data_IF_587798593686
#
_entry.id   IF_587798593686
#
_cell.length_a   1.000
_cell.length_b   1.000
_cell.length_c   1.000
_cell.angle_alpha   90.00
_cell.angle_beta   90.00
_cell.angle_gamma   90.00
#
_symmetry.space_group_name_H-M   'P 1'
#
loop_
_entity.id
_entity.type
_entity.pdbx_description
1 polymer ?
#
# COMPACT_ATOMS: atom_id res chain seq x y z
N UNK A 1 22.16 -13.55 5.20
CA UNK A 1 22.54 -12.27 5.04
C UNK A 1 21.75 -11.73 4.49
N UNK A 2 20.38 -12.37 3.52
CA UNK A 2 19.41 -11.90 3.76
C UNK A 2 18.57 -11.03 4.82
N UNK A 3 18.61 -12.68 5.70
CA UNK A 3 18.20 -12.81 7.20
C UNK A 3 18.70 -11.26 8.34
N UNK A 4 19.86 -10.85 7.55
CA UNK A 4 20.51 -9.92 8.10
C UNK A 4 19.92 -8.40 8.07
N UNK A 5 19.76 -7.84 6.80
CA UNK A 5 18.74 -7.02 5.73
C UNK A 5 17.28 -7.19 6.70
N UNK A 6 16.72 -8.13 6.78
CA UNK A 6 15.58 -8.27 6.83
C UNK A 6 15.59 -8.05 8.81
N UNK A 7 16.53 -8.09 9.47
CA UNK A 7 16.66 -8.10 10.68
C UNK A 7 16.69 -6.45 11.78
N UNK A 8 17.62 -5.75 10.01
CA UNK A 8 17.89 -4.47 10.23
C UNK A 8 16.23 -3.61 10.17
N UNK A 9 15.52 -4.33 8.69
CA UNK A 9 14.23 -3.62 8.69
C UNK A 9 13.58 -3.52 9.92
N UNK A 10 13.46 -5.07 10.29
CA UNK A 10 12.44 -5.23 11.87
C UNK A 10 12.98 -4.56 12.66
N UNK A 11 14.15 -3.97 13.27
CA UNK A 11 14.55 -3.36 13.99
C UNK A 11 14.18 -1.98 13.65
N UNK A 12 14.51 -1.27 12.61
CA UNK A 12 14.21 0.06 12.82
C UNK A 12 12.55 -0.04 12.73
N UNK A 13 11.91 -0.86 11.92
CA UNK A 13 10.23 -0.67 12.34
C UNK A 13 10.14 -0.63 13.73
N UNK A 14 10.49 -1.71 14.47
CA UNK A 14 10.16 -1.88 16.32
C UNK A 14 10.54 -0.11 16.35
N UNK A 15 11.48 -0.16 16.49
CA UNK A 15 11.96 1.53 16.96
C UNK A 15 11.34 2.64 16.81
N UNK A 16 10.67 2.36 15.14
CA UNK A 16 10.16 3.32 14.82
C UNK A 16 8.50 3.49 15.47
N UNK A 17 8.08 2.17 15.32
CA UNK A 17 6.51 2.08 15.96
C UNK A 17 6.49 2.36 17.27
N UNK A 18 7.53 2.01 18.26
CA UNK A 18 7.80 2.34 19.38
C UNK A 18 7.98 3.58 19.92
N UNK A 19 8.14 4.61 18.55
CA UNK A 19 8.61 5.80 19.05
C UNK A 19 7.12 6.62 18.75
N UNK A 20 6.60 5.93 17.76
CA UNK A 20 4.96 6.71 17.55
C UNK A 20 4.54 6.40 18.60
N UNK A 21 4.58 5.67 19.56
CA UNK A 21 3.72 5.25 20.72
C UNK A 21 3.94 6.23 22.05
N UNK A 22 5.38 7.25 21.59
CA UNK A 22 5.89 8.48 22.35
C UNK A 22 5.58 9.73 22.06
N UNK A 23 5.24 10.07 20.17
CA UNK A 23 5.18 11.27 19.59
C UNK A 23 3.45 11.93 19.99
N UNK A 24 3.50 13.19 19.24
CA UNK A 24 2.23 13.88 19.48
C UNK A 24 1.35 13.08 18.90
N UNK A 25 0.40 12.85 19.75
CA UNK A 25 -0.92 12.39 19.29
C UNK A 25 -1.52 13.30 19.10
N UNK A 26 -2.74 13.20 17.94
CA UNK A 26 -3.92 13.85 17.60
C UNK A 26 -4.77 15.41 19.29
N UNK A 27 -4.45 16.27 19.63
CA UNK A 27 -4.94 16.68 20.49
C UNK A 27 -6.65 16.31 20.28
N UNK A 28 -6.79 16.48 21.65
CA UNK A 28 -8.44 15.61 22.18
C UNK A 28 -9.46 17.08 20.95
N UNK A 29 -9.32 17.86 20.87
CA UNK A 29 -10.36 18.83 20.63
C UNK A 29 -10.32 18.76 18.97
N UNK A 30 -9.52 17.97 18.30
CA UNK A 30 -9.35 17.66 16.66
C UNK A 30 -9.75 16.04 16.43
N UNK A 31 -9.99 15.04 17.45
CA UNK A 31 -10.08 13.71 17.72
C UNK A 31 -11.64 13.72 17.06
N UNK A 32 -12.70 14.30 16.77
CA UNK A 32 -14.02 14.27 15.93
C UNK A 32 -13.36 14.68 14.87
N UNK A 33 -12.70 15.45 14.35
CA UNK A 33 -12.71 16.35 12.94
C UNK A 33 -12.14 15.21 11.59
N UNK A 34 -10.98 14.45 12.56
CA UNK A 34 -10.26 13.77 12.01
C UNK A 34 -10.73 12.18 11.98
N UNK A 35 -11.84 11.40 12.46
CA UNK A 35 -12.71 10.59 13.01
C UNK A 35 -11.49 9.51 13.80
N UNK A 36 -10.40 9.77 14.88
CA UNK A 36 -9.77 9.54 15.39
C UNK A 36 -9.97 9.05 16.90
N UNK A 37 -9.68 8.08 17.99
CA UNK A 37 -9.88 7.68 19.03
C UNK A 37 -8.23 7.96 19.76
N UNK A 38 -7.72 8.45 21.14
CA UNK A 38 -6.70 8.74 21.35
C UNK A 38 -6.55 7.33 22.60
N UNK A 39 -5.61 6.56 22.56
CA UNK A 39 -5.59 5.54 23.33
C UNK A 39 -4.11 6.46 24.36
N UNK A 40 -4.80 6.30 25.79
CA UNK A 40 -3.64 6.67 26.52
C UNK A 40 -3.10 5.24 27.80
N UNK A 41 -1.87 5.25 27.71
CA UNK A 41 -1.15 3.82 28.16
C UNK A 41 -0.43 4.40 29.40
N UNK A 42 0.01 3.91 30.61
CA UNK A 42 0.83 4.39 31.49
C UNK A 42 2.36 4.98 30.97
N UNK A 43 2.76 6.46 31.49
CA UNK A 43 3.50 6.74 31.66
C UNK A 43 3.64 7.94 29.66
N UNK A 44 4.42 8.21 29.32
CA UNK A 44 4.69 8.90 28.03
C UNK A 44 3.48 7.81 26.65
N UNK A 45 3.35 7.02 27.18
CA UNK A 45 2.86 5.98 25.93
C UNK A 45 1.53 6.46 25.82
N UNK A 46 1.19 6.01 23.81
CA UNK A 46 -0.37 6.34 23.66
C UNK A 46 -0.05 6.35 22.15
N UNK A 47 -1.55 5.79 21.61
CA UNK A 47 -1.51 5.80 19.99
C UNK A 47 -2.93 5.99 19.80
N UNK A 48 -3.19 7.05 18.66
CA UNK A 48 -4.46 7.35 17.90
C UNK A 48 -5.03 6.17 16.99
N UNK A 49 -6.46 5.65 17.43
CA UNK A 49 -6.98 4.89 16.41
C UNK A 49 -7.46 5.55 15.41
N UNK A 50 -7.90 4.77 14.45
CA UNK A 50 -9.26 5.12 13.26
C UNK A 50 -10.83 5.09 13.91
N UNK A 51 -11.68 5.67 13.55
CA UNK A 51 -12.71 5.41 14.02
C UNK A 51 -13.42 4.10 13.75
N UNK A 52 -13.25 4.02 12.29
CA UNK A 52 -13.37 2.33 11.45
C UNK A 52 -12.64 1.17 12.44
N UNK A 53 -11.50 1.54 13.48
CA UNK A 53 -11.02 -0.04 14.02
C UNK A 53 -11.95 -0.62 14.64
N UNK A 54 -12.78 -0.21 15.27
CA UNK A 54 -13.95 -0.63 16.51
C UNK A 54 -14.96 -2.13 15.61
N UNK A 55 -15.17 -1.76 14.66
CA UNK A 55 -15.77 -2.43 13.83
C UNK A 55 -15.15 -3.40 13.53
N UNK A 56 -13.94 -3.24 12.74
CA UNK A 56 -12.81 -4.22 11.91
C UNK A 56 -12.48 -5.34 13.34
N UNK A 57 -12.54 -5.09 14.48
CA UNK A 57 -12.52 -5.73 15.69
C UNK A 57 -13.63 -6.61 16.24
N UNK A 58 -14.90 -5.62 16.13
CA UNK A 58 -16.35 -6.61 16.39
C UNK A 58 -16.47 -7.32 15.17
N UNK A 59 -16.34 -7.20 14.34
CA UNK A 59 -16.44 -8.26 12.90
C UNK A 59 -15.46 -9.02 12.67
N UNK A 60 -14.00 -9.21 13.45
CA UNK A 60 -13.02 -10.40 13.86
C UNK A 60 -13.58 -11.53 15.04
N UNK A 61 -14.13 -10.50 15.35
CA UNK A 61 -14.75 -11.70 16.94
C UNK A 61 -15.97 -12.22 16.31
N UNK A 62 -16.98 -11.67 15.49
CA UNK A 62 -17.77 -12.23 15.06
C UNK A 62 -18.03 -12.44 13.55
N UNK A 63 -17.57 -12.39 12.85
CA UNK A 63 -17.52 -12.60 11.63
C UNK A 63 -19.21 -12.78 10.91
N UNK A 64 -20.22 -13.71 11.32
CA UNK A 64 -21.44 -13.78 10.96
C UNK A 64 -22.04 -12.49 10.91
N UNK A 65 -21.94 -10.98 12.02
CA UNK A 65 -22.04 -9.85 11.88
C UNK A 65 -22.24 -9.07 10.08
N UNK A 66 -21.01 -10.11 9.35
CA UNK A 66 -20.91 -9.06 8.41
C UNK A 66 -22.20 -9.62 7.51
N UNK A 67 -22.97 -10.60 7.88
CA UNK A 67 -24.47 -11.34 7.16
C UNK A 67 -25.31 -10.06 7.44
N UNK A 68 -24.86 -9.48 8.94
CA UNK A 68 -26.09 -8.64 8.80
C UNK A 68 -26.51 -7.29 8.07
N UNK A 69 -27.91 -6.59 7.37
CA UNK A 69 -28.07 -6.28 6.80
C UNK A 69 -28.16 -4.61 6.56
N UNK A 70 -26.95 -3.86 6.04
CA UNK A 70 -26.56 -2.99 5.57
C UNK A 70 -25.09 -2.63 6.11
N UNK A 71 -24.25 -3.41 6.62
CA UNK A 71 -23.21 -3.90 7.44
C UNK A 71 -22.08 -3.21 6.26
N UNK A 72 -21.59 -2.05 6.67
CA UNK A 72 -21.11 -1.65 5.83
C UNK A 72 -19.69 -1.88 5.25
N UNK A 73 -19.21 -3.39 5.78
CA UNK A 73 -18.04 -4.32 5.59
C UNK A 73 -17.93 -5.34 4.37
N UNK A 74 -19.10 -5.48 4.33
CA UNK A 74 -19.93 -6.72 3.49
C UNK A 74 -19.17 -6.78 2.02
N UNK A 75 -18.65 -5.24 1.57
CA UNK A 75 -17.78 -5.55 0.18
C UNK A 75 -16.34 -6.05 0.61
N UNK A 76 -15.96 -5.92 1.96
CA UNK A 76 -14.76 -5.92 1.73
C UNK A 76 -14.03 -7.08 3.64
N UNK A 77 -14.60 -8.58 3.19
CA UNK A 77 -14.58 -9.47 4.50
C UNK A 77 -13.62 -9.74 4.71
N UNK A 78 -12.21 -9.49 3.95
CA UNK A 78 -11.22 -10.51 3.50
C UNK A 78 -10.40 -10.23 4.64
N UNK A 79 -9.76 -9.02 5.13
CA UNK A 79 -9.19 -8.44 5.95
C UNK A 79 -9.62 -9.21 7.64
N UNK A 80 -11.09 -8.94 7.40
CA UNK A 80 -11.89 -9.49 8.50
C UNK A 80 -11.54 -10.43 8.83
N UNK A 81 -11.84 -11.66 7.88
CA UNK A 81 -11.30 -13.30 8.24
C UNK A 81 -10.02 -13.74 8.28
N UNK A 82 -9.29 -12.61 7.82
CA UNK A 82 -7.46 -13.08 8.14
C UNK A 82 -7.25 -12.74 9.05
N UNK A 83 -7.89 -11.15 10.22
CA UNK A 83 -7.53 -11.49 11.69
C UNK A 83 -8.17 -12.36 12.64
N UNK A 84 -9.41 -12.92 12.54
CA UNK A 84 -10.35 -13.54 12.77
C UNK A 84 -9.48 -15.18 13.05
N UNK A 85 -9.38 -15.59 11.80
CA UNK A 85 -8.30 -17.10 11.68
C UNK A 85 -6.73 -16.64 12.42
N UNK A 86 -6.16 -15.35 12.31
CA UNK A 86 -4.97 -15.43 13.35
C UNK A 86 -5.12 -15.27 15.00
N UNK A 87 -5.98 -14.49 15.44
CA UNK A 87 -6.61 -14.24 16.54
C UNK A 87 -6.49 -15.44 17.67
N UNK A 88 -6.54 -16.82 17.38
CA UNK A 88 -6.45 -17.96 18.30
C UNK A 88 -5.17 -18.42 18.30
N UNK A 89 -3.67 -17.98 17.53
CA UNK A 89 -2.56 -17.66 18.14
C UNK A 89 -2.20 -16.72 19.53
N UNK A 90 -3.12 -15.75 19.79
CA UNK A 90 -3.18 -14.33 20.72
C UNK A 90 -4.08 -14.59 21.62
N UNK A 91 -4.82 -15.73 22.22
CA UNK A 91 -5.77 -15.87 23.00
C UNK A 91 -4.98 -15.92 24.60
N UNK A 92 -3.83 -16.35 24.65
CA UNK A 92 -2.79 -16.68 25.92
C UNK A 92 -2.66 -15.20 26.55
N UNK A 93 -3.07 -14.19 25.71
CA UNK A 93 -2.28 -12.63 26.61
C UNK A 93 -3.66 -12.16 26.36
N UNK A 94 -5.11 -12.50 26.47
CA UNK A 94 -6.09 -11.65 27.00
C UNK A 94 -6.70 -11.67 27.97
N UNK A 95 -6.22 -10.18 28.52
CA UNK A 95 -6.90 -9.86 29.83
C UNK A 95 -8.12 -10.12 30.47
N UNK A 96 -8.55 -10.43 31.83
CA UNK A 96 -9.58 -10.44 31.93
C UNK A 96 -10.40 -8.89 31.96
N UNK A 97 -11.02 -8.32 31.34
CA UNK A 97 -11.45 -6.79 31.54
C UNK A 97 -12.14 -6.48 33.00
N UNK A 98 -11.56 -5.42 33.14
CA UNK A 98 -12.35 -4.98 34.65
C UNK A 98 -13.53 -4.59 33.93
N UNK A 99 -14.98 -4.38 34.64
CA UNK A 99 -16.11 -4.38 34.63
C UNK A 99 -16.40 -2.97 34.33
N UNK A 100 -15.47 -2.01 35.62
CA UNK A 100 -15.52 -0.91 36.06
C UNK A 100 -15.35 -0.03 34.60
N UNK A 101 -14.73 -0.32 33.60
CA UNK A 101 -14.49 0.09 32.33
C UNK A 101 -15.07 0.44 31.42
N UNK A 102 -16.45 -0.28 31.29
CA UNK A 102 -17.21 -0.91 30.50
C UNK A 102 -17.70 0.02 29.43
N UNK A 103 -17.42 1.38 29.94
CA UNK A 103 -17.82 2.90 28.57
C UNK A 103 -16.21 3.47 28.30
N UNK A 104 -15.33 2.67 28.48
CA UNK A 104 -13.71 3.44 27.56
C UNK A 104 -13.59 2.47 26.69
N UNK A 105 -12.91 3.46 25.67
CA UNK A 105 -12.66 2.87 24.58
C UNK A 105 -11.56 1.68 24.46
N UNK A 106 -10.58 1.87 25.42
CA UNK A 106 -9.82 0.96 26.28
C UNK A 106 -10.24 -0.02 26.47
N UNK A 107 -11.59 -0.09 27.09
CA UNK A 107 -11.99 -1.54 27.35
C UNK A 107 -12.60 -2.33 26.17
N UNK A 108 -13.07 -1.57 25.12
CA UNK A 108 -13.32 -2.32 23.98
C UNK A 108 -11.99 -2.70 23.00
N UNK A 109 -10.84 -2.03 23.11
CA UNK A 109 -9.60 -2.92 22.68
C UNK A 109 -9.14 -4.10 24.02
N UNK A 110 -8.94 -3.99 25.29
CA UNK A 110 -8.77 -5.42 25.81
C UNK A 110 -10.01 -6.31 25.60
N UNK A 111 -11.02 -6.25 25.90
CA UNK A 111 -12.12 -7.08 25.15
C UNK A 111 -11.68 -7.96 24.01
N UNK A 112 -11.40 -7.09 23.11
CA UNK A 112 -10.65 -7.76 21.61
C UNK A 112 -9.38 -7.69 20.93
N UNK A 113 -8.80 -7.86 22.67
CA UNK A 113 -7.15 -7.96 22.29
C UNK A 113 -6.47 -8.66 21.40
N UNK A 114 -6.76 -9.91 21.65
CA UNK A 114 -6.46 -11.35 20.50
C UNK A 114 -6.51 -10.75 19.29
N UNK A 115 -8.01 -10.02 18.55
CA UNK A 115 -8.14 -9.92 17.61
C UNK A 115 -7.67 -8.24 17.23
N UNK A 116 -6.94 -7.51 17.78
CA UNK A 116 -6.44 -6.56 17.82
C UNK A 116 -5.20 -6.87 17.20
N UNK A 117 -4.01 -7.75 18.31
CA UNK A 117 -2.96 -7.92 18.14
C UNK A 117 -2.68 -8.82 17.30
N UNK A 118 -3.63 -9.37 16.21
CA UNK A 118 -4.02 -9.87 15.10
C UNK A 118 -3.61 -8.93 13.87
N UNK A 119 -4.71 -8.35 13.93
CA UNK A 119 -4.11 -6.30 12.77
C UNK A 119 -2.91 -5.90 12.96
N UNK A 120 -2.46 -5.86 14.38
CA UNK A 120 -1.02 -4.81 14.03
C UNK A 120 -0.29 -6.22 13.48
N UNK A 121 0.08 -7.77 13.79
CA UNK A 121 0.66 -8.87 13.34
C UNK A 121 0.58 -8.68 11.76
N UNK A 122 -0.65 -8.18 11.02
CA UNK A 122 -1.35 -8.10 9.73
C UNK A 122 -0.07 -6.64 9.04
N UNK A 123 -0.57 -5.88 9.91
CA UNK A 123 -0.14 -4.64 9.46
C UNK A 123 1.41 -4.50 9.59
N UNK A 124 2.27 -5.22 10.22
CA UNK A 124 3.37 -5.36 10.16
C UNK A 124 3.86 -6.49 9.36
N UNK A 125 3.08 -7.68 9.06
CA UNK A 125 3.83 -8.26 7.67
C UNK A 125 3.40 -7.59 6.75
N UNK A 126 2.72 -6.87 6.11
CA UNK A 126 2.26 -6.01 5.17
C UNK A 126 3.52 -5.07 4.94
N UNK A 127 4.40 -5.04 5.71
CA UNK A 127 5.34 -3.65 5.80
C UNK A 127 6.85 -4.50 4.97
N UNK A 128 6.38 -5.79 6.22
CA UNK A 128 8.02 -6.23 5.77
C UNK A 128 7.81 -7.37 4.59
N UNK A 129 6.36 -7.70 3.94
CA UNK A 129 6.27 -7.98 2.33
C UNK A 129 6.52 -6.52 1.39
N UNK A 130 6.05 -5.73 1.72
CA UNK A 130 6.23 -4.55 1.02
C UNK A 130 7.71 -4.35 0.94
N UNK A 131 8.79 -4.19 2.21
CA UNK A 131 10.39 -4.11 2.06
C UNK A 131 10.54 -5.28 0.75
N UNK A 132 10.05 -6.90 1.18
CA UNK A 132 10.56 -7.62 0.47
C UNK A 132 10.67 -7.39 -0.99
N UNK A 133 9.47 -6.59 -1.65
CA UNK A 133 9.28 -6.53 -2.82
C UNK A 133 10.17 -5.22 -3.15
N UNK A 134 10.25 -4.31 -2.79
CA UNK A 134 11.40 -3.38 -2.74
C UNK A 134 13.20 -4.00 -2.71
N UNK A 135 13.57 -4.73 -1.99
CA UNK A 135 14.64 -5.18 -2.53
C UNK A 135 14.59 -6.46 -3.91
N UNK A 136 13.43 -6.52 -4.34
CA UNK A 136 13.12 -7.73 -5.06
C UNK A 136 13.40 -6.66 -6.22
N UNK A 137 12.82 -4.96 -6.35
CA UNK A 137 12.84 -4.27 -7.50
C UNK A 137 14.01 -3.76 -7.33
N UNK A 138 15.07 -3.32 -6.41
CA UNK A 138 15.82 -3.07 -6.26
C UNK A 138 17.08 -3.82 -6.42
N UNK A 139 17.21 -4.83 -7.03
CA UNK A 139 18.50 -5.94 -6.68
C UNK A 139 19.33 -5.70 -5.11
N UNK A 140 18.59 -4.73 -4.45
CA UNK A 140 19.49 -5.56 -2.88
C UNK A 140 20.08 -6.13 -2.83
N UNK A 141 19.27 -7.64 -2.86
CA UNK A 141 19.89 -8.60 -2.37
C UNK A 141 21.21 -9.08 -3.13
N UNK A 142 21.65 -8.62 -4.17
CA UNK A 142 22.57 -8.97 -4.86
C UNK A 142 23.70 -7.94 -4.35
N UNK A 143 23.70 -6.76 -4.26
CA UNK A 143 24.50 -5.08 -3.49
C UNK A 143 24.24 -4.61 -2.38
N UNK A 144 24.93 -4.78 -1.34
CA UNK A 144 25.11 -4.26 0.10
C UNK A 144 24.93 -2.56 0.04
N UNK A 145 24.20 -2.20 -0.66
CA UNK A 145 24.00 -0.84 -0.57
C UNK A 145 23.48 -0.12 0.93
N UNK A 146 24.08 0.55 1.85
CA UNK A 146 23.56 1.29 2.67
C UNK A 146 22.67 2.45 2.16
N UNK A 147 23.19 3.06 1.62
CA UNK A 147 21.94 4.16 0.45
C UNK A 147 20.80 3.98 -0.11
N UNK A 148 20.62 2.86 -0.75
CA UNK A 148 19.18 2.19 -1.06
C UNK A 148 18.93 1.54 0.16
N UNK A 149 19.34 0.82 1.14
CA UNK A 149 18.64 0.21 2.24
C UNK A 149 17.84 1.36 2.85
N UNK A 150 18.73 2.58 3.12
CA UNK A 150 18.21 3.89 3.88
C UNK A 150 17.40 4.60 3.14
N UNK A 151 16.94 4.34 1.62
CA UNK A 151 15.73 5.49 0.91
C UNK A 151 14.53 3.74 0.84
N UNK A 152 15.13 2.36 1.03
CA UNK A 152 13.60 1.57 1.27
C UNK A 152 13.03 1.81 3.05
N UNK A 153 13.75 2.58 3.78
CA UNK A 153 13.09 3.13 4.94
C UNK A 153 11.86 3.93 4.96
N UNK A 154 11.80 4.60 3.47
CA UNK A 154 10.76 5.77 3.42
C UNK A 154 9.78 5.08 3.30
N UNK A 155 9.37 3.35 3.01
CA UNK A 155 8.39 2.92 3.22
C UNK A 155 7.59 2.86 4.63
N UNK A 156 8.40 3.07 5.44
CA UNK A 156 8.44 2.63 7.18
C UNK A 156 7.96 4.37 6.85
N UNK A 157 8.65 5.49 6.90
CA UNK A 157 8.11 6.72 7.43
C UNK A 157 7.83 7.43 6.30
N UNK A 158 6.26 7.27 7.04
CA UNK A 158 5.53 7.92 6.22
C UNK A 158 4.20 8.37 7.16
N UNK A 159 3.34 8.79 6.70
CA UNK A 159 1.73 9.36 7.66
C UNK A 159 0.96 7.80 7.23
N UNK A 160 0.91 6.82 6.45
CA UNK A 160 0.33 5.87 5.87
C UNK A 160 0.81 5.14 7.24
N UNK A 161 1.71 4.75 7.61
CA UNK A 161 2.19 3.61 8.60
C UNK A 161 2.19 4.44 9.75
N UNK A 162 2.21 5.99 10.12
CA UNK A 162 1.97 6.55 11.41
C UNK A 162 0.36 6.71 11.79
N UNK A 163 -0.42 6.42 10.57
CA UNK A 163 -1.81 6.53 11.22
C UNK A 163 -1.98 5.07 11.45
N UNK A 164 -1.78 3.74 10.72
CA UNK A 164 -2.41 2.80 10.52
C UNK A 164 -1.44 1.27 10.35
N UNK A 165 -0.39 1.54 11.67
CA UNK A 165 0.46 0.59 12.39
C UNK A 165 0.26 -0.29 13.53
N UNK A 166 -0.87 0.87 14.15
CA UNK A 166 -1.59 0.77 15.26
C UNK A 166 -3.50 0.61 14.87
N UNK A 167 -3.56 0.90 13.53
CA UNK A 167 -4.97 1.03 13.71
C UNK A 167 -5.78 0.10 12.61
N UNK A 168 -6.24 -1.13 13.35
CA UNK A 168 -7.29 -1.94 12.15
C UNK A 168 -7.52 -1.44 11.14
N UNK A 169 -6.88 -1.65 9.75
CA UNK A 169 -7.61 -1.14 8.98
C UNK A 169 -6.87 -1.30 7.35
N UNK A 170 -7.48 -1.32 6.52
CA UNK A 170 -6.99 -2.01 4.89
C UNK A 170 -6.17 -1.21 4.67
N UNK A 171 -5.62 0.35 5.19
CA UNK A 171 -4.86 1.31 4.43
C UNK A 171 -3.21 0.93 4.05
N UNK A 172 -3.16 -0.23 5.40
CA UNK A 172 -1.60 -0.27 5.11
C UNK A 172 -1.06 -0.98 3.32
N UNK A 173 -2.68 -1.48 2.94
CA UNK A 173 -2.57 -2.06 1.36
C UNK A 173 -2.03 -0.74 0.38
N UNK A 174 -1.92 0.31 0.45
CA UNK A 174 -1.53 1.67 -0.07
C UNK A 174 -0.17 1.50 -0.36
N UNK A 175 0.46 0.95 0.32
CA UNK A 175 2.20 0.67 0.50
C UNK A 175 2.42 -1.02 -0.70
N UNK A 176 1.33 -2.18 0.30
CA UNK A 176 1.99 -3.32 -0.34
C UNK A 176 2.02 -3.15 -1.98
N UNK A 177 0.16 -3.26 -2.34
CA UNK A 177 -0.43 -3.64 -3.82
C UNK A 177 0.58 -2.60 -4.62
N UNK A 178 1.02 -1.20 -5.01
CA UNK A 178 1.26 -0.64 -5.70
C UNK A 178 3.13 -1.30 -6.43
N UNK A 179 3.95 -1.36 -4.79
CA UNK A 179 4.90 -2.11 -4.96
C UNK A 179 5.15 -3.32 -5.08
N UNK A 180 4.28 -4.78 -5.62
CA UNK A 180 3.51 -5.79 -5.57
C UNK A 180 3.31 -5.47 -7.02
N UNK A 181 2.39 -4.75 -7.69
CA UNK A 181 2.23 -4.26 -9.01
C UNK A 181 3.23 -3.82 -9.86
N UNK A 182 4.15 -3.07 -9.30
CA UNK A 182 5.43 -2.94 -9.67
C UNK A 182 6.04 -4.19 -9.93
N UNK A 183 6.69 -4.86 -9.32
CA UNK A 183 7.16 -6.37 -9.38
C UNK A 183 6.72 -7.02 -9.97
N UNK A 184 5.08 -7.35 -10.19
CA UNK A 184 4.78 -7.62 -11.23
C UNK A 184 5.06 -7.45 -12.88
N UNK A 185 4.77 -6.30 -12.80
CA UNK A 185 5.42 -5.48 -14.17
C UNK A 185 6.43 -5.85 -14.63
N UNK A 186 6.98 -5.61 -13.81
CA UNK A 186 9.05 -6.28 -14.41
C UNK A 186 9.00 -7.54 -14.52
N UNK A 187 8.58 -8.40 -14.11
CA UNK A 187 8.80 -10.05 -14.01
C UNK A 187 7.63 -10.56 -14.99
N UNK A 188 6.86 -9.78 -15.61
CA UNK A 188 6.17 -9.90 -16.77
C UNK A 188 6.96 -9.27 -18.19
N UNK A 189 7.66 -8.37 -17.88
CA UNK A 189 8.77 -7.52 -18.89
C UNK A 189 9.67 -8.45 -19.15
N UNK A 190 10.10 -8.55 -17.62
CA UNK A 190 11.90 -9.13 -18.42
C UNK A 190 12.02 -10.23 -17.95
N UNK A 191 10.98 -11.08 -17.20
CA UNK A 191 11.17 -12.89 -16.61
C UNK A 191 9.64 -13.20 -18.14
N UNK A 192 9.01 -12.84 -18.51
CA UNK A 192 8.06 -13.42 -19.16
C UNK A 192 6.98 -14.35 -17.78
N UNK A 193 6.53 -13.18 -16.73
CA UNK A 193 5.57 -14.17 -15.72
C UNK A 193 4.60 -14.50 -16.19
N UNK A 194 4.07 -14.12 -17.31
CA UNK A 194 3.16 -13.76 -18.05
C UNK A 194 2.48 -15.43 -18.79
N UNK A 195 3.89 -15.36 -19.08
CA UNK A 195 3.74 -17.05 -19.72
C UNK A 195 4.08 -18.27 -18.64
N UNK A 196 4.37 -18.09 -17.40
CA UNK A 196 4.90 -19.10 -15.99
C UNK A 196 3.46 -19.58 -15.82
N UNK A 197 3.59 -20.99 -15.64
CA UNK A 197 1.86 -21.35 -14.94
C UNK A 197 1.87 -20.71 -13.34
N UNK A 198 3.04 -20.42 -12.76
CA UNK A 198 2.91 -19.93 -10.94
C UNK A 198 1.72 -18.55 -10.95
N UNK A 199 1.63 -17.62 -12.15
CA UNK A 199 0.56 -16.28 -12.37
C UNK A 199 -0.41 -16.83 -12.01
N UNK A 200 -1.34 -18.36 -12.36
CA UNK A 200 -2.56 -18.65 -11.98
C UNK A 200 -2.60 -18.87 -10.59
N UNK A 201 -1.49 -19.25 -10.02
CA UNK A 201 -1.55 -19.08 -8.49
C UNK A 201 -1.95 -17.77 -7.64
N UNK A 202 -0.79 -16.69 -7.97
CA UNK A 202 -0.68 -15.25 -8.01
C UNK A 202 -1.69 -15.16 -8.22
N UNK A 203 -2.47 -14.83 -8.99
CA UNK A 203 -3.89 -14.59 -9.47
C UNK A 203 -4.58 -14.99 -8.89
N UNK A 204 -4.92 -16.18 -7.94
CA UNK A 204 -5.92 -16.84 -7.13
C UNK A 204 -6.03 -16.13 -5.60
N UNK A 205 -4.62 -15.97 -5.46
CA UNK A 205 -3.75 -15.45 -4.00
C UNK A 205 -4.85 -13.65 -4.44
N UNK A 206 -4.40 -13.19 -5.16
CA UNK A 206 -5.30 -11.56 -5.56
C UNK A 206 -6.37 -11.42 -5.85
N UNK A 207 -7.00 -12.86 -6.60
CA UNK A 207 -8.60 -12.32 -6.27
C UNK A 207 -9.00 -12.88 -4.68
N UNK A 208 -8.31 -13.68 -3.42
CA UNK A 208 -8.25 -13.45 -2.27
C UNK A 208 -8.23 -11.81 -1.59
N UNK A 209 -6.99 -11.53 -1.85
CA UNK A 209 -6.62 -9.96 -1.48
C UNK A 209 -7.50 -8.89 -2.44
N UNK A 210 -8.05 -8.98 -3.47
CA UNK A 210 -9.80 -7.74 -3.71
C UNK A 210 -11.00 -8.11 -2.65
N UNK A 211 -10.98 -9.28 -1.81
CA UNK A 211 -11.81 -8.84 -0.69
C UNK A 211 -11.21 -8.56 0.72
N UNK A 212 -10.04 -8.53 0.28
CA UNK A 212 -9.05 -7.70 1.43
C UNK A 212 -9.56 -6.00 1.07
N UNK A 213 -8.94 -6.06 0.11
CA UNK A 213 -8.94 -4.28 -0.80
C UNK A 213 -8.83 -4.15 -1.90
N UNK A 214 -9.82 -3.09 -2.41
CA UNK A 214 -10.08 -3.24 -3.75
C UNK A 214 -9.20 -2.96 -4.76
N UNK A 215 -8.01 -2.41 -4.27
CA UNK A 215 -6.60 -1.85 -5.02
C UNK A 215 -6.19 -3.56 -5.80
N UNK A 216 -5.99 -4.25 -5.37
CA UNK A 216 -5.62 -5.27 -5.89
C UNK A 216 -6.24 -6.07 -6.96
N UNK A 217 -7.36 -5.39 -7.92
CA UNK A 217 -7.75 -5.65 -8.92
C UNK A 217 -6.87 -4.94 -10.11
N UNK A 218 -5.70 -3.63 -9.29
CA UNK A 218 -5.08 -2.84 -10.39
C UNK A 218 -3.72 -3.62 -10.46
N UNK A 219 -3.44 -4.97 -9.91
CA UNK A 219 -2.55 -5.77 -10.51
C UNK A 219 -2.71 -6.63 -12.09
N UNK A 220 -4.59 -6.38 -12.86
CA UNK A 220 -4.97 -7.47 -13.71
C UNK A 220 -4.50 -5.91 -14.97
N UNK A 221 -4.33 -4.67 -15.37
CA UNK A 221 -3.80 -3.38 -15.96
C UNK A 221 -2.43 -3.51 -15.51
N UNK A 222 -1.55 -3.62 -14.65
CA UNK A 222 -0.20 -3.75 -14.53
C UNK A 222 0.49 -5.37 -14.67
N UNK A 223 -0.23 -6.25 -15.67
CA UNK A 223 0.26 -7.67 -16.10
C UNK A 223 -0.62 -7.69 -17.22
N UNK A 224 -1.89 -7.49 -17.58
CA UNK A 224 -2.10 -7.46 -18.76
C UNK A 224 -1.26 -6.48 -20.09
N UNK A 225 -1.31 -5.18 -19.84
CA UNK A 225 -0.27 -4.10 -20.24
C UNK A 225 1.05 -4.05 -21.25
N UNK A 226 1.68 -4.55 -20.08
CA UNK A 226 3.02 -5.47 -21.03
C UNK A 226 3.04 -5.96 -21.65
N UNK A 227 1.78 -7.82 -21.02
CA UNK A 227 1.65 -8.99 -21.45
C UNK A 227 1.15 -8.73 -23.27
N UNK A 228 0.28 -7.80 -23.31
CA UNK A 228 -0.25 -6.89 -24.58
C UNK A 228 0.78 -6.59 -25.20
N UNK A 229 1.51 -6.09 -25.11
CA UNK A 229 2.72 -5.07 -25.75
C UNK A 229 3.47 -6.02 -26.40
N UNK A 230 3.77 -6.93 -25.58
CA UNK A 230 4.55 -8.01 -25.74
C UNK A 230 4.17 -9.23 -26.65
N UNK A 231 3.01 -9.48 -26.56
CA UNK A 231 2.06 -10.50 -27.55
C UNK A 231 1.97 -10.14 -28.87
N UNK A 232 1.86 -8.23 -29.22
CA UNK A 232 1.58 -7.73 -30.24
C UNK A 232 3.22 -7.21 -30.91
N UNK A 233 4.29 -7.67 -30.48
CA UNK A 233 5.39 -7.13 -30.84
C UNK A 233 5.91 -9.07 -31.57
N UNK A 234 5.04 -9.76 -31.48
CA UNK A 234 5.37 -11.11 -31.97
C UNK A 234 4.91 -11.15 -33.53
N UNK A 235 5.88 -12.19 -34.23
CA UNK A 235 6.05 -12.83 -35.64
C UNK A 235 4.76 -12.88 -35.62
N UNK A 236 4.12 -13.96 -35.09
CA UNK A 236 3.22 -14.40 -35.02
C UNK A 236 1.96 -13.37 -34.47
N UNK A 237 1.88 -12.43 -34.43
CA UNK A 237 0.92 -11.58 -33.67
C UNK A 237 -0.32 -12.50 -33.35
N UNK A 238 -1.57 -12.99 -34.31
CA UNK A 238 -2.37 -13.62 -34.20
C UNK A 238 -2.56 -14.82 -33.08
N UNK A 239 -1.29 -15.97 -33.19
CA UNK A 239 -1.43 -16.37 -32.45
C UNK A 239 -1.03 -16.19 -31.10
N UNK A 240 -0.06 -15.35 -30.60
CA UNK A 240 0.36 -14.92 -29.57
C UNK A 240 -1.30 -13.91 -29.02
N UNK A 241 -1.82 -13.37 -29.73
CA UNK A 241 -2.68 -12.43 -29.21
C UNK A 241 -3.93 -13.54 -28.36
N UNK A 242 -4.32 -14.65 -29.26
CA UNK A 242 -5.00 -15.41 -29.05
C UNK A 242 -4.71 -16.57 -27.76
N UNK A 243 -3.21 -16.77 -27.34
CA UNK A 243 -3.01 -17.09 -26.38
C UNK A 243 -2.82 -16.52 -24.93
N UNK A 244 -2.75 -14.87 -25.36
CA UNK A 244 -3.34 -14.32 -24.40
C UNK A 244 -4.66 -13.62 -24.15
N UNK A 245 -5.50 -13.67 -24.56
CA UNK A 245 -6.40 -13.63 -24.56
C UNK A 245 -7.28 -14.61 -23.62
N UNK A 246 -6.95 -15.57 -24.14
CA UNK A 246 -7.25 -17.45 -23.14
C UNK A 246 -6.66 -17.50 -21.46
N UNK A 247 -5.64 -16.71 -21.64
CA UNK A 247 -4.84 -16.33 -19.98
C UNK A 247 -5.16 -15.34 -19.22
N UNK A 248 -5.94 -14.31 -20.03
CA UNK A 248 -6.39 -13.17 -19.61
C UNK A 248 -7.76 -13.30 -18.88
N UNK A 249 -8.52 -14.03 -19.77
CA UNK A 249 -9.97 -14.37 -19.55
C UNK A 249 -9.64 -15.42 -18.03
N UNK A 250 -8.87 -16.41 -18.06
CA UNK A 250 -8.69 -17.55 -17.15
C UNK A 250 -7.86 -16.58 -15.46
N UNK A 251 -7.24 -15.80 -15.80
CA UNK A 251 -6.54 -14.80 -14.73
C UNK A 251 -7.91 -13.64 -14.21
N UNK A 252 -8.28 -12.89 -14.93
CA UNK A 252 -9.12 -12.82 -14.69
C UNK A 252 -10.76 -13.11 -14.26
N UNK A 253 -10.71 -14.42 -14.42
CA UNK A 253 -11.81 -15.29 -13.83
C UNK A 253 -11.27 -15.59 -12.48
N UNK A 254 -10.22 -16.07 -12.17
CA UNK A 254 -9.08 -16.14 -10.61
C UNK A 254 -9.68 -15.04 -9.78
N UNK A 255 -8.95 -13.89 -10.14
CA UNK A 255 -9.31 -12.57 -9.42
C UNK A 255 -10.40 -11.95 -9.50
N UNK A 256 -11.58 -12.73 -9.69
CA UNK A 256 -12.84 -11.78 -9.57
C UNK A 256 -13.85 -13.13 -8.89
N UNK A 257 -13.28 -13.95 -8.82
CA UNK A 257 -14.07 -15.35 -8.61
C UNK A 257 -14.30 -15.16 -7.06
N UNK A 258 -13.23 -14.97 -6.17
CA UNK A 258 -13.65 -14.92 -4.78
C UNK A 258 -14.11 -13.97 -4.26
N UNK A 259 -14.33 -12.36 -4.86
CA UNK A 259 -15.45 -11.47 -4.86
C UNK A 259 -16.72 -12.14 -5.40
N UNK A 260 -17.04 -12.67 -5.99
CA UNK A 260 -18.21 -12.52 -6.67
C UNK A 260 -18.68 -14.38 -5.81
N UNK A 261 -18.46 -15.38 -5.24
CA UNK A 261 -17.98 -16.39 -3.99
C UNK A 261 -18.89 -15.47 -3.01
N UNK A 262 -18.58 -14.43 -2.62
CA UNK A 262 -19.00 -13.97 -1.34
C UNK A 262 -20.01 -13.21 -1.86
N UNK A 263 -19.84 -12.26 -2.62
CA UNK A 263 -21.33 -11.73 -3.37
C UNK A 263 -22.89 -12.67 -3.42
N UNK A 264 -22.70 -14.12 -3.87
CA UNK A 264 -23.27 -14.77 -3.53
C UNK A 264 -24.30 -15.55 -2.59
N UNK A 265 -22.93 -15.84 -1.59
CA UNK A 265 -23.22 -15.78 -0.20
C UNK A 265 -23.44 -15.33 0.56
N UNK A 266 -23.78 -14.01 0.41
CA UNK A 266 -24.15 -13.01 1.23
C UNK A 266 -25.59 -12.40 0.61
N UNK A 267 -25.89 -12.35 -0.64
CA UNK A 267 -27.03 -12.88 -1.61
C UNK A 267 -28.00 -14.19 -1.21
N UNK A 268 -27.46 -14.94 -1.16
CA UNK A 268 -28.23 -15.99 -0.84
C UNK A 268 -28.53 -16.41 0.68
N UNK A 269 -27.82 -16.17 1.37
CA UNK A 269 -28.04 -16.09 2.72
C UNK A 269 -29.22 -14.87 3.35
N UNK A 270 -28.93 -13.50 3.13
CA UNK A 270 -29.82 -12.39 3.45
C UNK A 270 -30.63 -11.74 2.75
N UNK A 271 -30.94 -12.27 1.13
CA UNK A 271 -31.44 -11.68 0.01
C UNK A 271 -31.53 -10.26 -0.45
N UNK A 272 -29.91 -9.82 0.06
CA UNK A 272 -29.27 -8.29 -0.35
C UNK A 272 -28.28 -8.64 -0.03
N UNK A 273 -27.10 -8.08 -0.73
CA UNK A 273 -26.23 -7.22 -0.75
C UNK A 273 -25.96 -6.02 -0.82
N UNK A 274 -25.30 -4.96 0.38
CA UNK A 274 -25.08 -3.85 0.87
C UNK A 274 -23.54 -3.66 0.25
N UNK A 275 -23.47 -2.65 -0.82
CA UNK A 275 -22.20 -2.18 -0.91
C UNK A 275 -22.42 -0.26 -0.23
N UNK A 276 -21.62 -0.29 0.72
CA UNK A 276 -21.40 0.91 1.51
C UNK A 276 -21.13 2.26 0.67
N UNK A 277 -20.13 2.15 -0.07
CA UNK A 277 -19.59 2.78 -1.24
C UNK A 277 -20.11 3.45 -2.14
N UNK A 278 -21.11 2.36 -2.95
CA UNK A 278 -22.18 2.94 -3.72
C UNK A 278 -23.41 3.56 -2.92
N UNK A 279 -23.83 3.65 -1.92
CA UNK A 279 -24.79 3.82 -0.91
C UNK A 279 -24.78 4.63 -0.86
N UNK A 280 -23.77 5.25 -0.09
CA UNK A 280 -23.59 6.43 0.94
C UNK A 280 -22.57 7.48 0.16
N UNK A 281 -21.68 6.92 -0.50
CA UNK A 281 -20.61 7.37 -0.99
C UNK A 281 -20.71 8.70 -2.55
N UNK A 282 -21.56 7.66 -3.51
CA UNK A 282 -21.85 7.37 -4.58
C UNK A 282 -20.34 7.42 -5.43
N UNK A 283 -19.90 6.19 -4.67
CA UNK A 283 -18.88 5.89 -5.48
C UNK A 283 -19.11 5.38 -6.64
N UNK A 284 -18.20 5.52 -8.00
CA UNK A 284 -18.36 5.70 -9.31
C UNK A 284 -19.72 5.92 -10.00
N UNK A 285 -20.72 6.80 -8.91
CA UNK A 285 -22.20 6.61 -9.70
C UNK A 285 -21.98 8.30 -9.91
N UNK A 286 -20.99 9.26 -9.65
CA UNK A 286 -20.52 10.50 -9.68
C UNK A 286 -20.11 10.45 -11.65
N UNK A 287 -19.92 9.70 -11.68
CA UNK A 287 -19.03 9.10 -13.18
C UNK A 287 -20.52 9.44 -14.17
N UNK A 288 -21.35 8.50 -13.88
CA UNK A 288 -22.46 8.51 -14.90
C UNK A 288 -23.20 9.67 -14.63
N UNK A 289 -23.50 10.32 -13.58
CA UNK A 289 -23.62 11.92 -13.36
C UNK A 289 -22.80 13.02 -14.48
N UNK A 290 -21.89 13.13 -14.05
CA UNK A 290 -21.18 13.89 -14.86
C UNK A 290 -21.05 13.38 -16.44
N UNK A 291 -21.39 12.25 -16.84
CA UNK A 291 -21.41 11.79 -18.24
C UNK A 291 -23.15 12.38 -18.69
N UNK A 292 -23.79 12.28 -17.92
CA UNK A 292 -25.24 12.22 -18.17
C UNK A 292 -25.46 13.87 -18.64
N UNK A 293 -24.33 14.67 -17.46
CA UNK A 293 -24.13 16.18 -17.62
C UNK A 293 -23.27 16.49 -18.87
N UNK A 294 -23.13 15.80 -19.74
CA UNK A 294 -21.72 15.89 -20.96
C UNK A 294 -20.55 15.63 -20.37
N UNK A 295 -20.10 14.96 -21.99
CA UNK A 295 -18.21 14.72 -22.01
C UNK A 295 -17.59 15.30 -21.21
N UNK A 296 -17.86 16.56 -21.65
CA UNK A 296 -16.61 17.56 -21.13
C UNK A 296 -16.46 18.02 -19.46
N UNK A 297 -17.32 17.63 -18.75
CA UNK A 297 -17.84 17.81 -17.43
C UNK A 297 -17.47 16.38 -16.76
N UNK A 298 -17.42 15.11 -17.67
CA UNK A 298 -17.13 14.42 -16.76
C UNK A 298 -15.19 14.18 -16.67
N UNK A 299 -14.48 14.77 -18.34
CA UNK A 299 -13.27 14.95 -18.39
C UNK A 299 -12.90 15.87 -17.36
N UNK A 300 -13.68 16.76 -17.24
CA UNK A 300 -13.17 18.29 -16.13
C UNK A 300 -13.47 17.67 -14.95
N UNK A 301 -13.90 16.65 -14.51
CA UNK A 301 -14.08 16.48 -12.88
C UNK A 301 -13.27 15.45 -12.73
N UNK A 302 -12.63 14.44 -13.63
CA UNK A 302 -11.99 13.23 -13.54
C UNK A 302 -10.20 13.94 -13.78
N UNK A 303 -10.09 14.90 -14.40
CA UNK A 303 -8.63 15.60 -14.38
C UNK A 303 -8.87 16.53 -13.17
N UNK A 304 -9.43 17.26 -12.72
CA UNK A 304 -9.81 17.80 -11.31
C UNK A 304 -8.99 16.72 -9.69
N UNK A 305 -10.12 15.64 -9.61
CA UNK A 305 -9.96 14.48 -9.19
C UNK A 305 -8.40 13.91 -9.64
N UNK A 306 -7.61 13.70 -10.57
CA UNK A 306 -6.85 13.23 -10.87
C UNK A 306 -5.49 14.39 -10.09
N UNK A 307 -5.67 15.70 -10.71
CA UNK A 307 -4.72 17.05 -10.53
C UNK A 307 -4.85 16.69 -8.33
N UNK A 308 -5.93 16.85 -7.81
CA UNK A 308 -5.88 16.75 -6.92
C UNK A 308 -5.04 15.68 -6.09
N UNK A 309 -5.35 14.08 -6.31
CA UNK A 309 -4.59 13.46 -5.69
C UNK A 309 -2.94 13.54 -5.87
N UNK A 310 -2.81 14.17 -7.39
CA UNK A 310 -1.30 14.25 -7.12
C UNK A 310 -0.33 15.04 -6.74
N UNK A 311 -1.26 16.17 -6.40
CA UNK A 311 -0.70 17.02 -5.63
C UNK A 311 -0.70 17.09 -4.25
N UNK A 312 -1.53 15.62 -3.79
CA UNK A 312 -1.31 15.45 -2.61
C UNK A 312 -0.02 14.36 -2.33
N UNK A 313 0.13 13.80 -3.76
CA UNK A 313 0.70 12.86 -3.43
C UNK A 313 2.86 13.25 -4.20
N UNK A 314 2.64 14.54 -4.33
CA UNK A 314 3.47 15.09 -4.57
C UNK A 314 3.76 15.92 -3.20
N UNK A 315 2.95 16.14 -2.46
CA UNK A 315 3.40 17.18 -1.12
C UNK A 315 3.97 15.76 0.12
N UNK A 316 3.72 14.37 -0.41
CA UNK A 316 4.41 13.52 0.10
C UNK A 316 5.45 12.67 -0.20
N UNK A 317 5.43 12.93 -1.62
CA UNK A 317 6.50 12.91 -2.68
C UNK A 317 8.38 13.26 -2.23
N UNK A 318 8.21 14.66 -2.04
CA UNK A 318 9.40 15.71 -1.86
C UNK A 318 10.43 15.12 -1.27
N UNK A 319 10.68 13.98 -0.10
CA UNK A 319 11.58 13.82 0.00
C UNK A 319 12.60 12.71 -1.10
N UNK A 320 12.06 12.13 -1.98
CA UNK A 320 12.47 11.51 -3.07
C UNK A 320 13.22 12.35 -3.83
N UNK A 321 12.64 13.37 -3.86
CA UNK A 321 13.06 14.26 -4.98
C UNK A 321 14.69 15.24 -4.48
N UNK A 322 14.52 14.85 -2.66
CA UNK A 322 15.95 16.16 -2.12
C UNK A 322 16.81 14.52 -1.96
N UNK A 323 16.13 13.26 -1.82
CA UNK A 323 17.27 11.88 -1.95
C UNK A 323 17.93 11.98 -3.37
N UNK A 324 17.23 12.02 -4.44
CA UNK A 324 17.56 11.95 -5.59
C UNK A 324 18.41 13.10 -6.37
N UNK A 325 18.42 14.56 -5.78
CA UNK A 325 19.06 15.52 -6.23
C UNK A 325 20.43 15.40 -6.04
N UNK A 326 21.36 14.93 -5.13
CA UNK A 326 22.83 14.88 -4.99
C UNK A 326 23.42 13.55 -6.36
N UNK A 327 22.55 12.42 -6.45
CA UNK A 327 23.04 11.92 -7.46
C UNK A 327 22.87 11.94 -8.88
N UNK A 328 21.40 12.61 -9.12
CA UNK A 328 21.37 13.09 -10.79
C UNK A 328 22.03 14.34 -10.77
N UNK A 329 22.38 14.88 -10.07
CA UNK A 329 23.37 16.45 -10.13
C UNK A 329 24.76 15.63 -10.53
N UNK A 330 25.39 14.74 -9.81
CA UNK A 330 26.95 14.41 -10.13
C UNK A 330 26.66 13.23 -11.30
N UNK A 331 25.49 13.12 -11.64
CA UNK A 331 25.11 11.82 -12.66
C UNK A 331 25.82 12.74 -13.80
N UNK A 332 24.75 14.26 -13.95
CA UNK A 332 25.18 15.06 -15.13
C UNK A 332 26.65 15.35 -15.13
N UNK A 333 27.04 15.84 -14.30
CA UNK A 333 28.26 16.60 -14.48
C UNK A 333 29.21 15.13 -14.68
N UNK A 334 28.92 14.50 -14.32
CA UNK A 334 30.36 12.87 -14.91
C UNK A 334 29.93 12.01 -15.90
N UNK A 335 28.67 12.10 -16.56
CA UNK A 335 28.08 11.25 -17.67
C UNK A 335 27.24 11.56 -18.61
N UNK A 336 27.20 11.43 -19.59
CA UNK A 336 26.37 12.15 -20.45
C UNK A 336 25.41 10.58 -20.89
N UNK A 337 25.51 9.77 -20.62
CA UNK A 337 24.30 8.57 -20.61
C UNK A 337 23.51 8.25 -19.97
N UNK A 338 22.41 9.59 -19.98
CA UNK A 338 21.28 9.57 -19.13
C UNK A 338 19.56 8.40 -20.14
N UNK A 339 20.74 7.54 -21.07
CA UNK A 339 19.81 6.79 -21.75
C UNK A 339 19.92 5.31 -21.30
N UNK A 340 20.99 5.14 -20.09
CA UNK A 340 20.80 4.52 -19.31
C UNK A 340 19.93 4.06 -17.86
N UNK A 341 19.44 5.36 -17.64
CA UNK A 341 18.65 5.73 -16.93
C UNK A 341 17.15 5.13 -17.51
N UNK A 342 16.47 4.93 -18.53
CA UNK A 342 15.26 5.02 -18.98
C UNK A 342 15.41 3.56 -18.82
N UNK A 343 15.05 2.98 -17.61
CA UNK A 343 14.52 1.52 -17.66
C UNK A 343 13.28 0.77 -17.23
N UNK A 344 13.04 -0.07 -17.43
CA UNK A 344 11.88 -0.73 -17.56
C UNK A 344 11.19 -0.17 -16.11
N UNK A 345 12.13 -0.41 -14.89
CA UNK A 345 11.60 0.70 -13.61
C UNK A 345 11.05 1.82 -13.45
N UNK A 346 11.90 2.85 -14.35
CA UNK A 346 11.33 3.96 -14.47
C UNK A 346 10.10 3.33 -15.10
N UNK A 347 9.45 3.40 -16.66
CA UNK A 347 8.26 3.42 -16.86
C UNK A 347 7.57 2.50 -15.98
N UNK A 348 7.52 1.56 -15.63
CA UNK A 348 7.00 0.19 -14.92
C UNK A 348 6.78 1.90 -12.94
N UNK A 349 7.29 2.68 -12.49
CA UNK A 349 6.82 3.44 -11.83
C UNK A 349 6.08 4.51 -12.24
N UNK A 350 6.11 5.39 -13.33
CA UNK A 350 5.30 5.83 -13.70
C UNK A 350 3.75 5.57 -14.13
N UNK A 351 3.66 4.38 -14.96
CA UNK A 351 2.39 3.75 -15.33
C UNK A 351 2.15 3.49 -13.85
N UNK A 352 2.40 2.74 -13.18
CA UNK A 352 1.94 1.89 -11.72
C UNK A 352 1.39 3.14 -11.13
N UNK A 353 2.16 3.99 -10.74
CA UNK A 353 1.49 5.02 -9.94
C UNK A 353 0.71 6.17 -10.48
N UNK A 354 0.87 6.28 -11.77
CA UNK A 354 -0.01 7.24 -12.67
C UNK A 354 -1.62 5.82 -12.77
N UNK A 355 -1.74 4.52 -12.82
CA UNK A 355 -2.74 4.03 -12.76
C UNK A 355 -3.41 3.67 -11.42
N UNK A 356 -2.52 3.84 -10.17
CA UNK A 356 -3.30 4.10 -8.94
C UNK A 356 -4.23 5.48 -8.56
N UNK A 357 -3.77 6.72 -9.22
CA UNK A 357 -3.80 7.85 -9.17
C UNK A 357 -5.82 8.05 -10.28
N UNK A 358 -5.26 7.38 -11.13
CA UNK A 358 -6.31 7.01 -12.25
C UNK A 358 -6.93 6.64 -11.59
N UNK A 359 -7.07 5.50 -10.77
CA UNK A 359 -8.01 4.54 -10.26
C UNK A 359 -8.87 5.14 -9.11
N UNK A 360 -8.31 5.60 -8.24
CA UNK A 360 -8.61 6.10 -7.13
C UNK A 360 -9.45 7.73 -7.67
N UNK A 361 -8.90 8.39 -8.73
CA UNK A 361 -9.75 9.62 -9.05
C UNK A 361 -11.30 9.42 -9.93
N UNK A 362 -11.46 7.97 -10.57
CA UNK A 362 -12.68 7.29 -10.96
C UNK A 362 -13.35 6.94 -9.61
N UNK A 363 -12.84 6.26 -8.72
CA UNK A 363 -13.48 5.65 -7.60
C UNK A 363 -14.19 7.14 -6.95
N UNK A 364 -13.60 8.10 -7.25
CA UNK A 364 -14.21 9.92 -6.38
C UNK A 364 -13.70 10.02 -4.93
N UNK A 365 -12.50 9.20 -4.68
CA UNK A 365 -12.53 9.26 -3.13
C UNK A 365 -11.00 10.32 -3.09
N UNK A 366 -10.72 11.35 -2.86
CA UNK A 366 -9.78 12.32 -2.74
C UNK A 366 -9.04 12.59 -1.72
N UNK A 367 -8.69 11.68 -1.34
CA UNK A 367 -8.07 11.85 0.07
C UNK A 367 -6.16 11.58 -0.17
N UNK A 368 -5.57 11.99 1.01
CA UNK A 368 -4.17 12.46 1.44
C UNK A 368 -3.46 11.04 1.31
N UNK A 369 -3.77 10.11 1.80
CA UNK A 369 -3.66 9.00 2.67
C UNK A 369 -3.65 7.96 1.56
N UNK A 370 -4.53 8.33 0.27
CA UNK A 370 -4.84 7.23 -1.06
C UNK A 370 -4.22 7.51 -1.91
N UNK A 371 -3.91 9.16 -1.57
CA UNK A 371 -2.44 9.34 -2.70
C UNK A 371 -1.17 8.94 -2.52
N UNK A 372 -1.13 8.67 -1.82
CA UNK A 372 0.29 8.09 -0.94
C UNK A 372 0.62 6.74 -1.93
N UNK A 373 -0.76 5.75 -2.77
CA UNK A 373 -0.03 4.66 -3.42
C UNK A 373 0.55 4.90 -4.58
N UNK A 374 0.52 6.04 -4.76
CA UNK A 374 1.95 6.43 -6.35
C UNK A 374 3.23 6.81 -5.99
N UNK A 375 3.46 6.61 -4.46
CA UNK A 375 4.80 7.23 -3.96
C UNK A 375 5.45 5.52 -3.99
N UNK A 376 5.11 4.65 -3.35
CA UNK A 376 6.02 3.07 -3.12
C UNK A 376 6.69 3.29 -4.52
N UNK A 377 6.33 3.13 -5.39
CA UNK A 377 6.82 2.80 -6.98
C UNK A 377 8.14 3.66 -7.55
N UNK A 378 7.77 4.80 -6.83
CA UNK A 378 8.87 6.43 -6.99
C UNK A 378 10.02 5.82 -5.95
N UNK A 379 9.78 5.39 -4.35
CA UNK A 379 10.66 5.20 -3.56
C UNK A 379 11.35 3.92 -3.72
N UNK A 380 10.90 2.37 -4.84
CA UNK A 380 11.57 2.07 -4.98
C UNK A 380 12.88 1.97 -6.41
N UNK A 381 11.94 2.90 -7.22
CA UNK A 381 13.07 3.72 -8.61
C UNK A 381 14.11 4.21 -8.22
N UNK A 382 13.73 5.65 -6.75
CA UNK A 382 15.27 5.89 -6.45
C UNK A 382 15.97 4.91 -5.52
N UNK A 383 15.48 3.60 -4.79
CA UNK A 383 16.55 2.88 -4.73
C UNK A 383 17.33 2.14 -6.23
N UNK A 384 16.38 1.59 -6.93
CA UNK A 384 17.26 1.56 -8.61
C UNK A 384 17.90 1.92 -8.89
N UNK A 385 17.98 3.82 -8.87
CA UNK A 385 18.85 4.72 -9.69
C UNK A 385 20.29 4.87 -9.05
N UNK A 386 20.00 4.52 -7.75
CA UNK A 386 20.89 4.80 -6.63
C UNK A 386 22.21 3.55 -6.61
N UNK A 387 21.49 2.53 -6.75
CA UNK A 387 22.01 0.85 -7.23
C UNK A 387 22.91 1.16 -8.14
N UNK A 388 21.78 1.34 -9.32
CA UNK A 388 22.73 1.55 -10.94
C UNK A 388 23.97 2.51 -11.07
N UNK A 389 23.63 3.66 -10.38
CA UNK A 389 25.24 4.51 -10.07
C UNK A 389 26.26 3.73 -9.22
N UNK A 390 25.65 3.27 -8.08
CA UNK A 390 26.93 2.34 -7.25
C UNK A 390 27.62 1.49 -8.34
N UNK A 391 27.01 0.56 -8.93
CA UNK A 391 27.43 -0.38 -9.73
C UNK A 391 28.01 0.15 -11.14
N UNK A 392 27.87 1.36 -11.62
CA UNK A 392 28.36 1.69 -12.71
C UNK A 392 29.55 2.81 -12.00
N UNK A 393 30.06 2.81 -11.04
CA UNK A 393 31.05 3.26 -10.05
C UNK A 393 31.38 4.76 -10.00
N UNK A 394 29.80 5.61 -10.41
CA UNK A 394 29.89 7.19 -10.26
C UNK A 394 29.55 7.50 -9.05
N UNK A 395 29.38 6.69 -7.98
CA UNK A 395 29.11 7.24 -6.69
C UNK A 395 30.22 7.13 -5.96
N UNK A 396 31.67 6.37 -6.24
CA UNK A 396 32.65 6.32 -6.05
C UNK A 396 33.48 7.54 -6.38
N UNK A 397 33.09 8.26 -7.91
CA UNK A 397 33.71 9.26 -8.26
C UNK A 397 33.38 10.45 -7.31
N UNK A 398 31.80 10.46 -7.31
CA UNK A 398 31.58 12.14 -6.63
C UNK A 398 31.67 11.63 -4.70
N UNK A 399 32.18 10.63 -4.01
CA UNK A 399 32.44 10.50 -2.75
C UNK A 399 31.89 9.88 -2.31
N UNK A 400 31.96 8.78 -2.32
CA UNK A 400 30.55 8.12 -1.92
C UNK A 400 30.91 8.31 0.40
N UNK A 401 31.87 8.55 0.65
CA UNK A 401 32.01 9.09 1.61
C UNK A 401 31.13 9.97 1.77
N UNK A 402 30.72 11.05 1.48
CA UNK A 402 29.91 11.60 1.95
C UNK A 402 28.65 11.74 1.15
N UNK A 403 27.94 11.22 0.12
CA UNK A 403 26.82 10.69 0.09
C UNK A 403 26.04 9.98 0.17
N UNK A 404 26.41 8.78 0.69
CA UNK A 404 26.06 7.79 1.53
C UNK A 404 25.81 8.37 2.79
N UNK A 405 26.58 9.31 3.98
CA UNK A 405 25.82 9.36 5.30
C UNK A 405 24.88 10.78 4.74
N UNK A 406 24.63 11.42 3.95
CA UNK A 406 24.10 12.25 3.74
C UNK A 406 22.84 11.84 3.16
N UNK A 407 22.44 10.75 2.27
CA UNK A 407 21.05 9.99 2.11
C UNK A 407 20.61 9.33 3.52
N UNK A 408 21.68 8.41 4.20
CA UNK A 408 21.06 7.92 5.46
C UNK A 408 20.72 9.26 6.52
N UNK A 409 21.38 10.50 6.30
CA UNK A 409 20.93 11.56 7.31
C UNK A 409 19.58 12.33 7.00
N UNK A 410 19.48 12.57 5.45
CA UNK A 410 18.33 12.72 4.87
C UNK A 410 17.27 12.03 5.87
N UNK A 411 16.87 10.43 5.17
CA UNK A 411 16.20 9.70 5.38
C UNK A 411 15.77 9.46 6.99
N UNK A 412 16.94 9.52 8.02
CA UNK A 412 16.97 9.84 9.64
C UNK A 412 15.92 10.86 9.85
N UNK A 413 16.41 12.22 9.60
CA UNK A 413 16.05 13.31 9.70
C UNK A 413 14.13 13.17 8.97
N UNK A 414 14.14 13.09 7.99
CA UNK A 414 12.64 12.73 7.75
C UNK A 414 11.68 11.89 8.36
N UNK A 415 12.34 10.39 9.13
CA UNK A 415 11.79 9.32 9.61
C UNK A 415 11.22 10.83 11.34
N UNK A 416 12.82 10.70 11.57
CA UNK A 416 12.51 12.20 12.81
C UNK A 416 11.01 13.15 12.66
N UNK A 417 11.40 13.92 11.22
CA UNK A 417 10.04 14.37 11.35
C UNK A 417 8.94 14.41 11.12
N UNK A 418 8.55 12.85 10.63
CA UNK A 418 7.37 11.84 10.38
C UNK A 418 6.85 11.84 12.06
N UNK A 419 8.18 11.40 13.00
CA UNK A 419 7.60 11.73 14.28
C UNK A 419 6.82 12.67 14.51
N UNK A 420 7.79 13.22 14.63
CA UNK A 420 7.09 15.05 15.52
C UNK A 420 6.52 15.62 14.66
N UNK A 421 5.78 15.25 13.44
CA UNK A 421 4.62 15.61 12.93
C UNK A 421 3.24 15.52 13.63
N UNK A 422 2.44 16.69 13.63
CA UNK A 422 1.40 16.70 14.44
C UNK A 422 0.04 15.51 13.99
N UNK A 423 -0.56 14.20 14.09
CA UNK A 423 -0.84 13.51 14.06
C UNK A 423 -0.49 12.67 12.45
N UNK A 424 -1.05 12.09 11.98
CA UNK A 424 -1.20 11.55 10.82
C UNK A 424 -2.05 11.58 9.73
N UNK A 425 -2.97 12.28 10.22
CA UNK A 425 -4.03 13.05 9.65
C UNK A 425 -4.18 14.67 9.21
N UNK A 426 -3.19 15.20 9.46
CA UNK A 426 -2.30 16.76 9.51
C UNK A 426 -1.46 17.06 7.95
#
# INVERSE_FOLDING_TARGET
>A
MHRFMLLSVFVILLVFIIFLMIGPRLPDEHQRDYCVYNIHLPGPFGFSLNCDSFLFLELAHNPEKLLAKGNIRQERPGFIFLAAALSPLFKAISPSPDKEMENSVVYTVMLYLPYYVAYITLNILILLISFWFYVKITCLDQHRSIAVFAVGCLLIFNDVVKAFVWSPHTQMFNILVPLFCMWCFIEVVERRLFERPIIFAISALIGLGVTVYSSFALYLPAIFLPALVIAWRQPSRYVALGHFAIRAVIIFGLVALPGWLWYLYVETKTGSFYSHSIGRYHHLVWIIDAWRAGLFVLISQLSQNFWNLLVFAAKQGWIIVLVLTPFIVGHFINNNQWRALLSVQLLGSVLISGMFLAFFAMVGLIESRIAYTAIPPFIALAGYIIHRLEENGVIKKMNARTLVPLTVLIVLGYGVFELLKDGPYS
#
